data_IF_688680495907
#
_entry.id   IF_688680495907
#
_cell.length_a   1.000
_cell.length_b   1.000
_cell.length_c   1.000
_cell.angle_alpha   90.00
_cell.angle_beta   90.00
_cell.angle_gamma   90.00
#
_symmetry.space_group_name_H-M   'P 1'
#
loop_
_entity.id
_entity.type
_entity.pdbx_description
1 polymer ?
#
# COMPACT_ATOMS: atom_id res chain seq x y z
N UNK A 1 -73.69 44.33 -29.52
CA UNK A 1 -73.34 43.02 -29.43
C UNK A 1 -71.97 42.98 -30.30
N UNK A 2 -70.78 42.15 -29.52
CA UNK A 2 -69.73 42.02 -30.19
C UNK A 2 -70.29 40.91 -31.00
N UNK A 3 -69.34 41.34 -32.27
CA UNK A 3 -69.66 40.36 -33.46
C UNK A 3 -68.58 39.34 -33.22
N UNK A 4 -68.79 37.99 -33.31
CA UNK A 4 -67.44 37.38 -33.81
C UNK A 4 -66.80 37.71 -34.75
N UNK A 5 -65.56 37.27 -34.55
CA UNK A 5 -64.38 38.06 -35.33
C UNK A 5 -64.17 36.05 -36.52
N UNK A 6 -64.22 36.53 -37.42
CA UNK A 6 -63.69 35.03 -37.95
C UNK A 6 -61.69 35.38 -38.31
N UNK A 7 -61.14 34.35 -37.65
CA UNK A 7 -59.58 34.12 -37.43
C UNK A 7 -59.17 33.00 -38.35
N UNK A 8 -57.87 33.10 -39.12
CA UNK A 8 -57.52 31.85 -39.90
C UNK A 8 -56.67 31.04 -39.39
N UNK A 9 -56.81 29.68 -39.03
CA UNK A 9 -55.81 29.18 -38.92
C UNK A 9 -55.47 27.52 -39.71
N UNK A 10 -53.96 28.06 -40.25
CA UNK A 10 -53.35 27.07 -40.76
C UNK A 10 -53.58 26.01 -40.07
N UNK A 11 -53.71 24.41 -40.59
CA UNK A 11 -53.57 23.37 -39.78
C UNK A 11 -52.26 22.52 -40.28
N UNK A 12 -51.56 21.77 -39.82
CA UNK A 12 -50.31 21.05 -40.40
C UNK A 12 -49.97 20.58 -41.78
N UNK A 13 -51.38 20.08 -42.05
CA UNK A 13 -51.24 19.71 -43.53
C UNK A 13 -51.36 20.66 -44.43
N UNK A 14 -51.56 22.69 -44.20
CA UNK A 14 -51.55 23.13 -44.94
C UNK A 14 -52.77 23.84 -45.41
N UNK A 15 -54.01 22.75 -44.39
CA UNK A 15 -55.06 23.67 -44.93
C UNK A 15 -55.93 24.87 -44.26
N UNK A 16 -56.31 25.85 -44.49
CA UNK A 16 -57.01 26.84 -43.18
C UNK A 16 -58.21 26.40 -43.41
N UNK A 17 -58.66 26.83 -41.66
CA UNK A 17 -60.23 26.74 -41.26
C UNK A 17 -60.18 27.86 -40.93
N UNK A 18 -61.56 28.43 -41.11
CA UNK A 18 -62.21 29.51 -40.24
C UNK A 18 -62.51 29.36 -39.08
N UNK A 19 -62.23 29.68 -37.57
CA UNK A 19 -62.47 29.88 -36.59
C UNK A 19 -63.13 30.99 -36.44
N UNK A 20 -63.92 30.91 -34.94
CA UNK A 20 -64.81 32.56 -34.52
C UNK A 20 -64.75 32.37 -33.53
N UNK A 21 -64.16 34.01 -33.02
CA UNK A 21 -64.11 34.40 -31.00
C UNK A 21 -65.69 33.75 -31.06
N UNK A 22 -65.53 33.63 -29.56
CA UNK A 22 -66.81 34.00 -28.28
C UNK A 22 -67.09 35.19 -28.51
N UNK A 23 -68.12 35.87 -27.49
CA UNK A 23 -68.53 36.81 -27.06
C UNK A 23 -66.99 37.64 -25.95
N UNK A 24 -66.24 37.00 -25.63
CA UNK A 24 -65.17 37.55 -24.92
C UNK A 24 -63.88 37.81 -25.81
N UNK A 25 -63.79 37.40 -27.12
CA UNK A 25 -62.83 37.29 -28.00
C UNK A 25 -62.20 36.22 -27.85
N UNK A 26 -62.05 35.32 -27.37
CA UNK A 26 -61.50 34.18 -27.31
C UNK A 26 -61.65 32.91 -28.07
N UNK A 27 -60.83 32.26 -28.13
CA UNK A 27 -60.54 31.00 -29.70
C UNK A 27 -60.25 29.61 -28.79
N UNK A 28 -61.09 28.62 -28.85
CA UNK A 28 -60.46 27.53 -28.79
C UNK A 28 -60.74 26.60 -29.84
N UNK A 29 -59.61 25.62 -30.08
CA UNK A 29 -59.46 24.45 -30.73
C UNK A 29 -58.78 23.15 -29.68
N UNK A 30 -58.96 22.22 -30.67
CA UNK A 30 -57.90 20.68 -30.22
C UNK A 30 -57.13 20.32 -30.71
N UNK A 31 -55.86 20.80 -30.73
CA UNK A 31 -54.45 21.32 -31.21
C UNK A 31 -54.17 19.65 -31.19
N UNK A 32 -54.13 18.93 -32.55
CA UNK A 32 -53.52 17.43 -32.42
C UNK A 32 -51.71 18.22 -32.75
N UNK A 33 -50.96 17.23 -33.16
CA UNK A 33 -49.68 17.26 -33.01
C UNK A 33 -49.53 18.39 -34.87
N UNK A 34 -48.53 19.85 -34.40
CA UNK A 34 -47.99 20.08 -35.84
C UNK A 34 -47.65 21.16 -35.26
N UNK A 35 -47.24 21.94 -36.61
CA UNK A 35 -46.82 23.40 -36.74
C UNK A 35 -48.46 23.92 -36.88
N UNK A 36 -49.40 24.86 -36.36
CA UNK A 36 -50.34 25.65 -36.45
C UNK A 36 -49.45 27.47 -36.62
N UNK A 37 -50.81 27.78 -37.71
CA UNK A 37 -50.53 29.45 -37.95
C UNK A 37 -51.81 30.06 -37.68
N UNK A 38 -51.93 30.92 -36.52
CA UNK A 38 -53.03 31.62 -35.87
C UNK A 38 -52.70 33.07 -37.04
N UNK A 39 -54.03 33.43 -37.92
CA UNK A 39 -53.59 34.30 -38.51
C UNK A 39 -54.89 35.35 -38.04
N UNK A 40 -54.98 36.58 -37.62
CA UNK A 40 -55.76 37.44 -37.33
C UNK A 40 -55.92 38.68 -38.82
N UNK A 41 -57.27 38.69 -39.47
CA UNK A 41 -56.70 39.34 -40.68
C UNK A 41 -57.12 40.53 -40.20
N UNK A 42 -56.81 41.22 -41.55
CA UNK A 42 -56.58 42.74 -41.49
C UNK A 42 -58.36 43.55 -41.24
N UNK A 43 -59.05 42.58 -41.47
CA UNK A 43 -60.49 42.97 -41.81
C UNK A 43 -61.26 43.29 -40.15
N UNK A 44 -60.26 42.38 -39.31
CA UNK A 44 -61.02 42.21 -37.86
C UNK A 44 -60.39 43.54 -37.33
N UNK A 45 -59.25 44.19 -37.75
CA UNK A 45 -58.34 44.36 -36.31
C UNK A 45 -57.97 45.74 -37.04
N UNK A 46 -57.73 46.13 -38.19
CA UNK A 46 -57.12 47.04 -38.62
C UNK A 46 -55.72 47.01 -39.41
N UNK A 47 -55.41 45.68 -38.87
CA UNK A 47 -53.72 45.14 -39.07
C UNK A 47 -54.08 43.35 -39.15
N UNK A 48 -53.02 42.96 -40.33
CA UNK A 48 -52.65 41.29 -40.31
C UNK A 48 -51.76 41.29 -38.89
N UNK A 49 -52.10 40.15 -38.29
CA UNK A 49 -51.51 39.60 -36.65
C UNK A 49 -51.88 37.93 -37.30
N UNK A 50 -50.13 37.24 -37.30
CA UNK A 50 -50.11 36.29 -37.40
C UNK A 50 -48.77 35.67 -36.12
N UNK A 51 -49.67 34.39 -35.50
CA UNK A 51 -48.43 33.50 -34.61
C UNK A 51 -48.78 31.83 -35.14
N UNK A 52 -47.75 31.62 -34.34
CA UNK A 52 -47.16 30.45 -34.89
C UNK A 52 -47.29 29.29 -33.53
N UNK A 53 -47.98 28.26 -34.05
CA UNK A 53 -48.09 27.39 -32.35
C UNK A 53 -47.67 26.18 -32.73
N UNK A 54 -46.44 25.81 -32.34
CA UNK A 54 -45.73 24.15 -32.36
C UNK A 54 -46.12 23.47 -31.52
N UNK A 55 -46.99 22.54 -31.60
CA UNK A 55 -47.29 21.09 -30.82
C UNK A 55 -46.78 20.08 -30.55
N UNK A 56 -46.33 19.07 -29.56
CA UNK A 56 -45.51 17.89 -29.67
C UNK A 56 -46.66 17.17 -28.71
N UNK A 57 -46.41 15.51 -28.56
CA UNK A 57 -46.57 14.56 -27.62
C UNK A 57 -45.81 14.54 -26.67
N UNK A 58 -44.29 15.40 -26.55
CA UNK A 58 -43.96 15.79 -25.09
C UNK A 58 -42.69 15.28 -25.93
N UNK A 59 -41.65 14.74 -24.57
CA UNK A 59 -40.43 14.22 -25.11
C UNK A 59 -40.13 13.09 -25.30
N UNK A 60 -39.08 12.01 -26.18
CA UNK A 60 -38.99 10.64 -25.61
C UNK A 60 -37.87 10.85 -24.42
N UNK A 61 -37.88 9.69 -24.14
CA UNK A 61 -36.76 8.98 -22.83
C UNK A 61 -36.30 7.69 -23.41
N UNK A 62 -35.40 7.48 -23.16
CA UNK A 62 -34.13 6.41 -23.79
C UNK A 62 -34.24 5.64 -22.10
N UNK A 63 -34.74 4.06 -21.78
CA UNK A 63 -34.76 4.10 -20.91
C UNK A 63 -34.46 2.58 -20.73
N UNK A 64 -33.52 1.96 -20.17
CA UNK A 64 -32.93 2.34 -18.59
C UNK A 64 -31.75 3.22 -19.02
N UNK A 65 -31.83 4.87 -18.28
CA UNK A 65 -30.90 5.83 -18.52
C UNK A 65 -30.11 5.87 -17.90
N UNK A 66 -30.07 4.83 -17.26
CA UNK A 66 -28.42 4.78 -16.04
C UNK A 66 -27.53 3.53 -16.44
N UNK A 67 -27.91 2.82 -17.63
CA UNK A 67 -27.57 1.97 -18.76
C UNK A 67 -26.81 2.50 -19.31
N UNK A 68 -24.81 3.14 -18.64
CA UNK A 68 -24.58 3.57 -19.18
C UNK A 68 -23.05 3.20 -19.19
N UNK A 69 -22.77 1.78 -18.94
CA UNK A 69 -21.84 1.00 -18.92
C UNK A 69 -22.34 -0.16 -20.20
N UNK A 70 -21.38 -0.49 -20.59
CA UNK A 70 -21.38 -1.76 -21.51
C UNK A 70 -19.72 -2.43 -21.70
N UNK A 71 -20.11 -3.79 -21.78
CA UNK A 71 -18.46 -4.94 -21.98
C UNK A 71 -18.87 -4.95 -23.24
N UNK A 72 -17.69 -4.92 -24.46
CA UNK A 72 -17.79 -5.37 -25.34
C UNK A 72 -18.44 -6.57 -25.68
N UNK A 73 -18.82 -6.78 -27.09
CA UNK A 73 -19.68 -8.21 -27.99
C UNK A 73 -21.22 -8.29 -26.52
N UNK A 74 -21.67 -7.17 -25.48
CA UNK A 74 -22.61 -6.78 -24.94
C UNK A 74 -23.85 -6.91 -25.36
N UNK A 75 -24.95 -7.59 -25.22
CA UNK A 75 -26.23 -7.20 -25.83
C UNK A 75 -26.88 -5.86 -25.14
N UNK A 76 -27.26 -4.70 -25.57
CA UNK A 76 -27.90 -3.62 -24.98
C UNK A 76 -29.17 -3.57 -25.29
N UNK A 77 -30.21 -3.47 -24.63
CA UNK A 77 -31.50 -3.51 -24.41
C UNK A 77 -32.18 -1.98 -24.11
N UNK A 78 -33.14 -1.25 -24.83
CA UNK A 78 -33.87 -0.25 -24.27
C UNK A 78 -35.21 -0.16 -24.74
N UNK A 79 -35.40 0.86 -24.34
CA UNK A 79 -37.00 0.89 -24.15
C UNK A 79 -37.41 2.20 -24.48
N UNK A 80 -38.03 2.95 -25.38
CA UNK A 80 -37.94 4.41 -25.62
C UNK A 80 -40.03 4.73 -25.16
N UNK A 81 -39.78 5.69 -24.18
CA UNK A 81 -40.95 6.07 -23.66
C UNK A 81 -40.93 7.40 -23.94
N UNK A 82 -42.47 8.05 -23.76
CA UNK A 82 -42.66 9.34 -23.75
C UNK A 82 -42.85 9.68 -22.06
N UNK A 83 -43.02 10.86 -21.75
CA UNK A 83 -43.03 12.01 -20.87
C UNK A 83 -43.80 11.42 -19.62
N UNK A 84 -45.17 10.60 -20.11
CA UNK A 84 -46.30 10.00 -19.53
C UNK A 84 -45.99 8.39 -19.04
N UNK A 85 -44.56 7.78 -19.82
CA UNK A 85 -44.40 6.74 -18.92
C UNK A 85 -44.52 5.75 -20.11
N UNK A 86 -45.26 5.99 -21.29
CA UNK A 86 -45.86 4.99 -22.46
C UNK A 86 -45.14 4.76 -23.27
N UNK A 87 -44.81 3.16 -23.42
CA UNK A 87 -43.89 3.46 -24.71
C UNK A 87 -44.02 3.49 -26.03
N UNK A 88 -43.34 3.90 -26.47
CA UNK A 88 -43.53 4.73 -28.30
C UNK A 88 -42.75 3.63 -28.98
N UNK A 89 -44.01 3.26 -29.62
CA UNK A 89 -43.25 2.32 -31.26
C UNK A 89 -42.66 3.19 -32.18
N UNK A 90 -42.17 2.65 -33.29
CA UNK A 90 -41.65 3.13 -34.14
C UNK A 90 -40.89 4.78 -34.26
N UNK A 91 -40.22 4.87 -33.22
CA UNK A 91 -39.38 5.54 -32.84
C UNK A 91 -37.99 5.26 -33.90
N UNK A 92 -37.37 6.08 -34.55
CA UNK A 92 -35.97 5.80 -35.07
C UNK A 92 -35.04 5.98 -34.00
N UNK A 93 -34.21 5.08 -34.02
CA UNK A 93 -32.75 5.22 -33.29
C UNK A 93 -31.38 5.36 -34.00
N UNK A 94 -30.71 5.94 -33.91
CA UNK A 94 -29.04 6.53 -34.69
C UNK A 94 -28.34 5.80 -33.13
N UNK A 95 -27.79 4.70 -33.46
CA UNK A 95 -26.58 4.36 -32.44
C UNK A 95 -25.41 4.07 -32.80
N UNK A 96 -24.40 5.63 -32.71
CA UNK A 96 -23.32 5.52 -32.89
C UNK A 96 -22.65 4.54 -32.15
N UNK A 97 -21.69 3.66 -32.41
CA UNK A 97 -20.39 3.09 -31.92
C UNK A 97 -19.03 3.23 -32.42
N UNK A 98 -18.22 2.33 -31.41
CA UNK A 98 -16.68 2.79 -31.75
C UNK A 98 -16.40 2.09 -33.16
N UNK A 99 -17.14 1.09 -33.81
CA UNK A 99 -17.62 0.38 -35.04
C UNK A 99 -18.23 0.43 -35.90
N UNK A 100 -18.89 1.75 -35.86
CA UNK A 100 -19.82 2.38 -36.70
C UNK A 100 -21.04 2.51 -36.60
N UNK A 101 -21.78 2.88 -36.81
CA UNK A 101 -22.97 3.22 -36.79
C UNK A 101 -24.08 2.28 -37.09
N UNK A 102 -25.14 2.12 -35.95
CA UNK A 102 -26.32 1.53 -36.74
C UNK A 102 -27.70 2.38 -36.34
N UNK A 103 -28.82 1.73 -37.58
CA UNK A 103 -29.83 2.32 -37.28
C UNK A 103 -31.45 1.16 -37.08
N UNK A 104 -31.95 1.82 -35.69
CA UNK A 104 -33.56 0.71 -35.23
C UNK A 104 -34.09 1.43 -35.24
N UNK A 105 -35.58 0.51 -35.01
CA UNK A 105 -36.58 1.08 -34.84
C UNK A 105 -37.34 0.47 -33.81
N UNK A 106 -37.82 1.01 -32.90
CA UNK A 106 -38.50 0.82 -31.78
C UNK A 106 -40.13 0.05 -32.22
N UNK A 107 -40.15 -1.69 -31.80
CA UNK A 107 -41.24 -2.09 -31.92
C UNK A 107 -42.20 -1.70 -31.05
N UNK A 108 -43.20 -2.64 -31.25
CA UNK A 108 -44.52 -2.46 -30.32
C UNK A 108 -44.57 -2.24 -29.20
N UNK A 109 -43.47 -3.08 -28.22
CA UNK A 109 -42.94 -2.66 -26.87
C UNK A 109 -42.12 -0.76 -26.43
N UNK A 110 -41.90 -0.40 -27.85
CA UNK A 110 -41.01 0.77 -27.78
C UNK A 110 -39.61 0.07 -27.08
N UNK A 111 -39.18 -1.47 -27.48
CA UNK A 111 -37.98 -2.04 -27.25
C UNK A 111 -37.49 -1.91 -28.37
N UNK A 112 -35.53 -1.80 -28.21
CA UNK A 112 -34.76 -1.57 -29.15
C UNK A 112 -33.55 -2.70 -28.58
N UNK A 113 -33.07 -3.39 -29.37
CA UNK A 113 -31.73 -4.43 -29.21
C UNK A 113 -30.74 -4.21 -29.85
N UNK A 114 -29.37 -4.08 -29.49
CA UNK A 114 -28.02 -4.20 -30.80
C UNK A 114 -27.15 -4.24 -29.44
N UNK A 115 -25.95 -5.22 -30.51
CA UNK A 115 -24.42 -4.93 -29.55
C UNK A 115 -23.29 -4.22 -29.48
N UNK A 116 -22.53 -4.03 -28.26
CA UNK A 116 -21.87 -3.25 -28.48
C UNK A 116 -20.45 -3.06 -29.34
N UNK A 117 -20.10 -4.10 -30.12
CA UNK A 117 -19.35 -4.13 -30.58
C UNK A 117 -17.91 -4.78 -30.14
N UNK A 118 -16.48 -4.85 -31.31
CA UNK A 118 -15.45 -5.57 -30.14
C UNK A 118 -15.01 -4.09 -29.82
N UNK A 119 -14.97 -3.08 -30.37
CA UNK A 119 -14.01 -1.89 -29.73
C UNK A 119 -14.60 -1.70 -28.60
N UNK A 120 -13.63 -0.93 -27.40
CA UNK A 120 -14.03 0.23 -26.48
C UNK A 120 -14.09 1.25 -27.30
N UNK A 121 -14.73 1.87 -26.15
CA UNK A 121 -15.34 3.61 -26.32
C UNK A 121 -16.10 3.84 -25.94
N UNK A 122 -16.65 5.34 -26.77
CA UNK A 122 -18.37 5.89 -26.83
C UNK A 122 -19.37 5.23 -27.13
N UNK A 123 -20.64 5.01 -26.87
CA UNK A 123 -21.35 5.00 -27.60
C UNK A 123 -22.88 5.92 -27.57
N UNK A 124 -23.36 5.95 -28.68
CA UNK A 124 -24.34 7.37 -28.28
C UNK A 124 -25.59 7.03 -28.87
N UNK A 125 -27.12 7.03 -28.42
CA UNK A 125 -28.10 6.82 -28.58
C UNK A 125 -28.99 8.05 -29.21
N UNK A 126 -29.21 8.41 -30.09
CA UNK A 126 -29.96 9.46 -30.77
C UNK A 126 -31.46 8.95 -30.92
N UNK A 127 -32.57 9.41 -30.61
CA UNK A 127 -34.16 8.84 -30.43
C UNK A 127 -34.69 9.99 -31.09
N UNK A 128 -35.46 9.70 -32.10
CA UNK A 128 -36.20 10.82 -32.84
C UNK A 128 -37.68 9.99 -33.39
N UNK A 129 -38.43 10.94 -33.33
CA UNK A 129 -40.10 10.49 -33.56
C UNK A 129 -40.44 12.06 -34.29
N UNK A 130 -41.39 11.86 -35.75
CA UNK A 130 -41.98 13.01 -35.52
C UNK A 130 -43.57 12.76 -34.49
N UNK A 131 -43.08 14.54 -34.18
CA UNK A 131 -44.22 14.81 -33.61
C UNK A 131 -43.71 14.53 -31.90
N UNK A 132 -42.55 14.24 -31.65
CA UNK A 132 -41.59 14.14 -30.51
C UNK A 132 -40.59 15.09 -29.95
N UNK A 133 -40.27 15.68 -29.13
CA UNK A 133 -38.97 15.91 -28.85
C UNK A 133 -38.13 14.92 -28.74
N UNK A 134 -36.92 14.73 -29.42
CA UNK A 134 -35.58 13.75 -29.41
C UNK A 134 -34.94 13.41 -28.25
N UNK A 135 -34.71 12.78 -27.69
CA UNK A 135 -33.78 12.35 -26.90
C UNK A 135 -32.39 11.82 -27.04
N UNK A 136 -31.41 12.04 -26.20
CA UNK A 136 -30.12 11.59 -26.65
C UNK A 136 -29.86 11.03 -25.15
N UNK A 137 -28.58 9.72 -25.08
CA UNK A 137 -27.91 8.88 -24.27
C UNK A 137 -26.59 8.34 -24.93
N UNK A 138 -25.80 8.14 -24.08
CA UNK A 138 -24.42 8.58 -24.39
C UNK A 138 -23.85 7.44 -23.50
N UNK A 139 -22.80 6.21 -23.93
CA UNK A 139 -22.58 5.19 -22.69
C UNK A 139 -21.35 5.63 -22.71
N UNK A 140 -20.37 4.39 -22.56
CA UNK A 140 -19.31 3.95 -22.42
C UNK A 140 -19.29 2.04 -22.32
N UNK A 141 -18.51 2.08 -23.79
CA UNK A 141 -17.70 0.30 -23.84
C UNK A 141 -16.54 0.20 -23.27
N UNK A 142 -16.46 -0.80 -22.31
CA UNK A 142 -15.30 -1.28 -22.19
C UNK A 142 -14.81 -2.82 -22.59
N UNK A 143 -13.51 -3.03 -22.29
CA UNK A 143 -13.04 -4.46 -22.16
C UNK A 143 -12.67 -4.70 -21.17
N UNK A 144 -13.03 -5.72 -20.49
CA UNK A 144 -13.00 -6.39 -19.33
C UNK A 144 -11.85 -6.64 -19.44
N UNK A 145 -10.77 -6.65 -17.95
CA UNK A 145 -9.35 -7.22 -17.64
C UNK A 145 -9.47 -8.33 -17.21
N UNK A 146 -8.57 -9.76 -17.74
CA UNK A 146 -8.40 -10.69 -17.39
C UNK A 146 -7.55 -10.55 -15.30
N UNK A 147 -7.32 -11.33 -14.78
CA UNK A 147 -6.50 -11.77 -13.32
C UNK A 147 -6.21 -12.71 -13.49
N UNK A 148 -5.30 -13.13 -13.44
CA UNK A 148 -4.49 -14.55 -13.37
C UNK A 148 -3.77 -14.61 -12.08
N UNK A 149 -3.99 -15.46 -10.86
CA UNK A 149 -2.98 -15.93 -10.02
C UNK A 149 -2.44 -17.49 -9.82
N UNK A 150 -1.36 -17.56 -10.07
CA UNK A 150 -0.42 -19.13 -9.60
C UNK A 150 -0.17 -19.51 -8.62
N UNK A 151 -0.15 -20.50 -8.31
CA UNK A 151 0.58 -21.03 -6.41
C UNK A 151 1.61 -20.28 -6.69
N UNK A 152 1.99 -19.55 -5.52
CA UNK A 152 2.98 -18.99 -5.09
C UNK A 152 4.25 -19.93 -4.96
N UNK A 153 4.06 -20.69 -4.46
CA UNK A 153 5.43 -22.19 -4.60
C UNK A 153 4.92 -23.55 -4.77
N UNK A 154 5.31 -24.40 -5.43
CA UNK A 154 5.55 -25.71 -5.58
C UNK A 154 6.33 -26.61 -5.37
N UNK A 155 6.21 -27.71 -4.74
CA UNK A 155 7.63 -28.75 -5.20
C UNK A 155 7.19 -29.18 -6.16
N UNK A 156 8.53 -30.03 -7.11
CA UNK A 156 8.80 -30.60 -7.72
C UNK A 156 8.40 -32.09 -7.81
N UNK A 157 7.53 -32.15 -9.27
CA UNK A 157 6.44 -33.80 -9.34
C UNK A 157 5.18 -33.45 -8.38
N UNK A 158 4.53 -32.12 -8.13
CA UNK A 158 3.21 -31.70 -7.55
C UNK A 158 2.86 -30.80 -8.43
N UNK A 159 1.59 -30.92 -8.30
CA UNK A 159 0.52 -29.86 -9.23
C UNK A 159 0.67 -28.48 -8.97
N UNK A 160 0.74 -27.60 -9.91
CA UNK A 160 1.00 -26.50 -10.17
C UNK A 160 -0.42 -25.96 -10.54
N UNK A 161 -0.97 -25.15 -10.08
CA UNK A 161 -2.37 -24.84 -10.50
C UNK A 161 -2.36 -23.22 -10.68
N UNK A 162 -3.14 -22.66 -11.99
CA UNK A 162 -3.19 -21.18 -11.45
C UNK A 162 -4.96 -20.63 -11.77
N UNK A 163 -5.64 -19.71 -11.79
CA UNK A 163 -7.10 -19.30 -11.56
C UNK A 163 -6.86 -17.77 -12.51
N UNK A 164 -7.64 -17.83 -13.86
CA UNK A 164 -8.12 -17.16 -14.12
C UNK A 164 -9.21 -16.25 -13.98
N UNK A 165 -9.75 -15.37 -13.49
CA UNK A 165 -10.47 -14.18 -13.55
C UNK A 165 -10.54 -13.07 -13.94
N UNK A 166 -12.01 -12.36 -13.87
CA UNK A 166 -11.55 -10.59 -14.57
C UNK A 166 -11.90 -9.80 -13.47
N UNK A 167 -11.66 -8.72 -13.82
CA UNK A 167 -11.64 -7.43 -13.03
C UNK A 167 -12.66 -7.79 -11.62
N UNK A 168 -14.07 -7.88 -11.68
CA UNK A 168 -14.88 -8.69 -11.06
C UNK A 168 -14.78 -9.48 -10.23
N UNK A 169 -13.74 -10.49 -10.35
CA UNK A 169 -13.89 -11.70 -9.79
C UNK A 169 -14.20 -12.69 -9.87
N UNK A 170 -14.96 -12.82 -10.84
CA UNK A 170 -15.55 -13.83 -11.50
C UNK A 170 -14.89 -14.84 -12.89
N UNK A 171 -14.93 -16.02 -12.51
CA UNK A 171 -14.16 -16.81 -12.65
C UNK A 171 -14.71 -17.01 -13.97
N UNK A 172 -13.28 -16.93 -14.82
CA UNK A 172 -13.41 -17.31 -16.84
C UNK A 172 -12.96 -18.40 -17.16
N UNK A 173 -14.00 -18.96 -17.98
CA UNK A 173 -14.03 -20.50 -18.64
C UNK A 173 -13.20 -20.38 -20.02
N UNK A 174 -12.37 -21.02 -20.60
CA UNK A 174 -12.08 -20.98 -21.89
C UNK A 174 -10.98 -19.62 -22.24
N UNK A 175 -10.52 -19.50 -21.21
CA UNK A 175 -9.02 -18.49 -21.17
C UNK A 175 -8.27 -19.47 -21.65
N UNK A 176 -7.51 -18.57 -22.68
CA UNK A 176 -5.82 -19.50 -23.27
C UNK A 176 -4.68 -19.22 -21.90
N UNK A 177 -4.05 -19.70 -21.19
CA UNK A 177 -3.13 -19.46 -20.34
C UNK A 177 -1.64 -19.96 -20.93
N UNK A 178 -0.69 -18.60 -21.18
CA UNK A 178 0.67 -19.18 -21.59
C UNK A 178 1.78 -19.17 -19.97
N UNK A 179 1.96 -20.16 -20.08
CA UNK A 179 2.34 -20.80 -18.51
C UNK A 179 4.43 -21.00 -18.62
N UNK A 180 5.51 -20.21 -18.95
CA UNK A 180 6.19 -20.22 -19.30
C UNK A 180 7.12 -21.15 -18.12
N UNK A 181 7.75 -22.22 -18.06
CA UNK A 181 8.71 -22.66 -16.74
C UNK A 181 9.70 -23.07 -17.01
N UNK A 182 10.68 -23.51 -15.92
CA UNK A 182 12.30 -23.90 -16.46
C UNK A 182 12.26 -24.56 -17.71
N UNK A 183 12.78 -24.13 -18.67
CA UNK A 183 13.09 -24.89 -19.80
C UNK A 183 12.22 -25.11 -20.94
N UNK A 184 11.19 -25.08 -20.34
CA UNK A 184 9.46 -24.86 -21.51
C UNK A 184 8.04 -24.17 -21.16
N UNK A 185 7.38 -24.22 -22.32
CA UNK A 185 6.38 -23.33 -21.95
C UNK A 185 4.95 -24.41 -22.30
N UNK A 186 3.89 -23.93 -21.96
CA UNK A 186 2.83 -24.76 -21.82
C UNK A 186 1.72 -24.05 -21.98
N UNK A 187 0.73 -24.21 -23.27
CA UNK A 187 -0.20 -23.53 -23.14
C UNK A 187 -1.71 -24.10 -22.72
N UNK A 188 -2.33 -23.86 -21.72
CA UNK A 188 -3.58 -24.71 -20.73
C UNK A 188 -4.81 -23.83 -21.01
N UNK A 189 -6.04 -24.34 -21.12
CA UNK A 189 -7.35 -23.89 -21.02
C UNK A 189 -7.95 -24.00 -19.64
N UNK A 190 -8.40 -22.63 -19.59
CA UNK A 190 -9.12 -22.64 -18.38
C UNK A 190 -10.41 -23.77 -18.19
N UNK A 191 -11.10 -24.11 -17.12
CA UNK A 191 -12.23 -24.93 -16.73
C UNK A 191 -13.13 -23.82 -16.13
N UNK A 192 -14.40 -24.63 -16.27
CA UNK A 192 -15.19 -23.14 -15.47
C UNK A 192 -15.33 -23.07 -14.40
N UNK A 193 -14.32 -23.70 -13.78
CA UNK A 193 -13.40 -22.73 -12.72
C UNK A 193 -12.46 -21.40 -12.52
N UNK A 194 -12.01 -21.16 -13.90
CA UNK A 194 -11.08 -20.48 -14.48
C UNK A 194 -10.03 -21.18 -14.31
N UNK A 195 -9.80 -22.22 -13.31
CA UNK A 195 -8.58 -22.90 -12.93
C UNK A 195 -8.08 -23.75 -14.71
N UNK A 196 -6.37 -23.91 -14.20
CA UNK A 196 -5.80 -24.36 -15.00
C UNK A 196 -4.60 -25.02 -13.96
N UNK A 197 -4.63 -26.64 -14.20
CA UNK A 197 -3.50 -26.87 -13.41
C UNK A 197 -2.25 -28.00 -14.52
N UNK A 198 -0.99 -27.88 -14.06
CA UNK A 198 -0.18 -29.18 -14.95
C UNK A 198 0.81 -29.68 -13.52
N UNK A 199 1.03 -30.91 -13.69
CA UNK A 199 1.89 -32.10 -12.75
C UNK A 199 3.54 -31.74 -13.46
N UNK A 200 3.60 -31.13 -14.30
CA UNK A 200 4.86 -30.84 -15.20
C UNK A 200 5.88 -29.94 -14.73
N UNK A 201 5.92 -30.20 -13.18
CA UNK A 201 7.00 -30.03 -12.43
C UNK A 201 8.25 -30.14 -12.25
N UNK A 202 9.27 -31.28 -13.39
CA UNK A 202 10.46 -31.41 -12.94
C UNK A 202 11.40 -30.78 -12.63
N UNK A 203 11.34 -29.29 -13.05
CA UNK A 203 12.55 -28.62 -13.10
C UNK A 203 12.47 -27.46 -12.17
N UNK A 204 13.29 -27.19 -11.23
CA UNK A 204 13.00 -25.74 -10.41
C UNK A 204 13.59 -24.62 -10.73
N UNK A 205 13.14 -24.08 -10.35
CA UNK A 205 12.85 -22.32 -10.87
C UNK A 205 11.90 -21.37 -11.27
N UNK A 206 11.65 -20.34 -11.59
CA UNK A 206 10.44 -19.24 -10.97
C UNK A 206 9.61 -19.75 -12.69
N UNK A 207 8.51 -19.36 -12.21
CA UNK A 207 7.69 -19.54 -13.26
C UNK A 207 6.62 -18.12 -13.51
N UNK A 208 6.00 -18.06 -14.78
CA UNK A 208 5.45 -16.80 -15.37
C UNK A 208 4.61 -17.40 -15.93
N UNK A 209 3.09 -16.86 -15.29
CA UNK A 209 1.84 -17.05 -16.40
C UNK A 209 1.01 -15.98 -16.93
N UNK A 210 0.46 -15.79 -18.11
CA UNK A 210 -0.16 -14.70 -18.81
C UNK A 210 -1.54 -15.26 -19.41
N UNK A 211 -2.71 -14.71 -19.17
CA UNK A 211 -4.07 -14.99 -19.88
C UNK A 211 -4.62 -14.30 -20.95
N UNK A 212 -5.05 -14.86 -21.80
CA UNK A 212 -5.20 -14.14 -22.89
C UNK A 212 -7.11 -14.87 -23.20
N UNK A 213 -7.78 -13.76 -23.61
CA UNK A 213 -9.23 -14.85 -24.22
C UNK A 213 -9.78 -13.48 -25.07
N UNK A 214 -10.48 -13.92 -26.08
CA UNK A 214 -10.98 -12.92 -27.39
C UNK A 214 -12.39 -12.37 -26.40
N UNK A 215 -12.59 -10.72 -26.60
CA UNK A 215 -13.40 -10.07 -25.65
C UNK A 215 -12.68 -9.73 -24.29
N UNK A 216 -11.73 -10.00 -23.92
CA UNK A 216 -10.66 -9.45 -22.74
C UNK A 216 -9.46 -8.72 -22.70
N UNK A 217 -8.98 -7.67 -22.37
CA UNK A 217 -7.50 -7.36 -22.33
C UNK A 217 -6.95 -8.72 -21.09
N UNK A 218 -5.62 -9.12 -22.15
CA UNK A 218 -4.67 -9.67 -21.51
C UNK A 218 -4.34 -9.47 -19.95
N UNK A 219 -4.27 -10.64 -19.27
CA UNK A 219 -3.73 -10.32 -17.77
C UNK A 219 -2.36 -9.55 -17.85
N UNK A 220 -2.22 -8.94 -16.60
CA UNK A 220 -0.58 -9.29 -16.36
C UNK A 220 -0.18 -9.81 -16.08
N UNK A 221 1.36 -10.38 -15.97
CA UNK A 221 2.24 -11.73 -15.77
C UNK A 221 1.86 -12.05 -14.03
N UNK A 222 1.67 -13.25 -14.16
CA UNK A 222 2.06 -13.81 -13.30
C UNK A 222 2.92 -14.52 -12.53
N UNK A 223 3.45 -14.46 -11.56
CA UNK A 223 4.54 -15.11 -10.97
C UNK A 223 4.26 -16.13 -9.87
N UNK A 224 4.90 -17.56 -9.99
CA UNK A 224 5.60 -18.68 -9.44
C UNK A 224 6.61 -18.97 -9.25
N UNK A 225 6.69 -20.18 -7.97
CA UNK A 225 7.92 -20.91 -8.15
C UNK A 225 7.67 -21.78 -8.10
N UNK A 226 8.87 -23.00 -8.56
CA UNK A 226 8.78 -24.23 -8.09
C UNK A 226 10.15 -25.02 -7.68
N UNK A 227 10.21 -25.07 -6.38
CA UNK A 227 11.71 -25.47 -5.60
C UNK A 227 11.22 -27.02 -5.38
N UNK A 228 12.94 -27.18 -5.37
CA UNK A 228 13.10 -28.92 -4.67
C UNK A 228 12.34 -28.94 -3.47
N UNK A 229 12.02 -29.98 -2.55
CA UNK A 229 11.38 -30.12 -1.50
C UNK A 229 12.37 -30.22 -0.23
N UNK A 230 12.25 -28.96 0.40
CA UNK A 230 12.97 -28.39 1.98
C UNK A 230 12.95 -30.34 2.66
N UNK A 231 13.83 -30.99 2.48
CA UNK A 231 14.02 -32.20 3.64
C UNK A 231 14.66 -31.33 5.15
N UNK A 232 13.58 -31.31 5.71
CA UNK A 232 13.73 -30.65 7.07
C UNK A 232 14.87 -31.59 7.77
N UNK A 233 15.97 -30.88 8.24
CA UNK A 233 17.30 -31.60 8.90
C UNK A 233 16.81 -31.47 9.80
N UNK A 234 16.45 -32.82 10.95
CA UNK A 234 16.52 -33.05 12.34
C UNK A 234 17.54 -32.61 13.05
N UNK A 235 18.12 -31.35 13.38
CA UNK A 235 19.27 -31.03 14.22
C UNK A 235 19.76 -31.91 15.83
N UNK A 236 18.32 -31.94 16.44
CA UNK A 236 18.60 -33.25 17.54
C UNK A 236 19.24 -34.73 16.99
N UNK A 237 19.31 -35.20 15.63
CA UNK A 237 19.58 -36.65 15.44
C UNK A 237 21.01 -36.13 14.40
N UNK A 238 21.19 -35.17 13.68
CA UNK A 238 22.26 -34.64 13.10
C UNK A 238 22.83 -33.19 13.52
N UNK A 239 23.59 -32.85 14.64
CA UNK A 239 23.84 -32.13 15.54
C UNK A 239 24.89 -30.93 14.52
N UNK A 240 25.78 -31.46 13.41
CA UNK A 240 26.59 -31.01 11.94
C UNK A 240 25.79 -30.22 11.23
N UNK A 241 24.88 -30.64 11.28
CA UNK A 241 23.38 -30.76 10.08
C UNK A 241 23.42 -31.52 9.29
N UNK A 242 22.36 -31.72 7.99
CA UNK A 242 22.39 -32.74 7.19
C UNK A 242 23.44 -32.69 5.41
N UNK A 243 23.79 -33.73 4.81
CA UNK A 243 24.13 -32.90 3.43
C UNK A 243 23.07 -32.33 3.06
N UNK A 244 23.35 -31.45 2.12
CA UNK A 244 21.86 -30.86 1.38
C UNK A 244 21.26 -31.58 0.44
N UNK A 245 19.33 -31.53 0.75
CA UNK A 245 18.43 -32.44 0.58
C UNK A 245 18.68 -33.76 0.68
N UNK A 246 18.82 -34.28 1.79
CA UNK A 246 18.97 -35.79 2.73
C UNK A 246 18.72 -35.43 3.88
N UNK A 247 18.45 -36.18 4.36
CA UNK A 247 18.02 -36.98 5.62
C UNK A 247 19.85 -37.38 6.62
N UNK A 248 21.04 -37.71 5.40
CA UNK A 248 22.25 -38.17 6.18
C UNK A 248 22.91 -36.90 6.71
N UNK A 249 23.18 -37.47 8.31
CA UNK A 249 24.52 -36.26 9.05
C UNK A 249 25.35 -36.23 7.94
N UNK A 250 25.83 -34.51 8.18
CA UNK A 250 26.99 -34.39 7.57
C UNK A 250 27.98 -34.94 8.88
N UNK A 251 29.29 -35.66 8.35
CA UNK A 251 30.11 -36.03 9.18
C UNK A 251 30.73 -34.67 10.30
N UNK A 252 30.22 -34.98 11.09
CA UNK A 252 31.32 -33.54 11.98
C UNK A 252 32.48 -33.66 11.72
N UNK A 253 33.06 -32.25 11.43
CA UNK A 253 34.70 -32.25 11.27
C UNK A 253 35.49 -32.56 12.55
N UNK A 254 36.17 -33.72 12.16
CA UNK A 254 37.30 -34.27 13.49
C UNK A 254 38.17 -32.92 13.66
N UNK A 255 37.69 -32.57 15.29
CA UNK A 255 38.00 -31.43 15.58
C UNK A 255 39.85 -31.27 15.79
N UNK A 256 39.99 -31.14 14.79
CA UNK A 256 41.72 -31.18 14.80
C UNK A 256 42.33 -29.52 14.04
N UNK A 257 42.29 -28.68 15.08
CA UNK A 257 43.04 -27.22 14.99
C UNK A 257 44.48 -27.72 14.85
N UNK A 258 45.26 -27.15 14.64
CA UNK A 258 47.05 -27.34 14.28
C UNK A 258 47.56 -28.76 14.75
N UNK A 259 46.14 -30.06 14.10
CA UNK A 259 46.95 -31.39 14.23
C UNK A 259 46.99 -31.84 15.48
N UNK A 260 46.59 -30.50 16.82
CA UNK A 260 46.47 -31.01 18.20
C UNK A 260 45.05 -31.49 18.16
N UNK A 261 44.47 -32.45 19.35
CA UNK A 261 43.27 -32.92 18.94
C UNK A 261 42.46 -31.97 20.29
N UNK A 262 41.31 -31.58 20.10
CA UNK A 262 40.47 -30.37 21.01
C UNK A 262 40.50 -31.16 22.27
N UNK A 263 40.38 -32.02 23.13
CA UNK A 263 41.25 -32.08 24.46
C UNK A 263 42.07 -31.21 25.08
N UNK A 264 43.22 -31.03 24.10
CA UNK A 264 44.38 -30.51 24.14
C UNK A 264 44.04 -28.99 24.28
N UNK A 265 43.47 -28.31 23.36
CA UNK A 265 43.07 -26.83 22.98
C UNK A 265 41.92 -26.52 24.18
N UNK A 266 41.10 -27.77 25.00
CA UNK A 266 40.46 -27.25 26.29
C UNK A 266 41.42 -27.23 27.78
N UNK A 267 42.41 -28.02 27.64
CA UNK A 267 43.34 -27.83 28.48
C UNK A 267 44.31 -26.67 28.78
N UNK A 268 44.31 -26.06 27.33
CA UNK A 268 45.21 -24.88 27.32
C UNK A 268 44.46 -23.93 27.34
N UNK A 269 42.66 -23.69 26.88
CA UNK A 269 42.00 -23.11 27.76
C UNK A 269 41.70 -22.60 29.17
N UNK A 270 41.94 -23.79 30.02
CA UNK A 270 41.69 -23.87 31.21
C UNK A 270 42.86 -23.27 31.97
N UNK A 271 44.11 -23.34 31.13
CA UNK A 271 45.37 -22.84 31.83
C UNK A 271 45.37 -21.42 31.31
N UNK A 272 45.39 -20.66 30.38
CA UNK A 272 44.92 -19.97 29.55
C UNK A 272 43.58 -18.33 30.33
N UNK A 273 42.63 -18.95 30.42
CA UNK A 273 41.25 -18.21 30.90
C UNK A 273 41.42 -17.56 32.38
N UNK A 274 42.03 -18.63 33.26
CA UNK A 274 42.45 -17.49 34.68
C UNK A 274 43.65 -16.64 34.27
N UNK A 275 45.02 -16.89 33.65
CA UNK A 275 45.66 -15.74 33.15
C UNK A 275 45.19 -14.57 32.14
N UNK A 276 44.30 -14.84 31.38
CA UNK A 276 43.59 -13.55 30.73
C UNK A 276 42.57 -12.98 31.83
N UNK A 277 41.84 -13.74 32.87
CA UNK A 277 40.81 -13.45 33.82
C UNK A 277 41.81 -12.56 35.08
N UNK A 278 43.01 -12.56 35.07
CA UNK A 278 44.00 -12.07 36.27
C UNK A 278 44.75 -10.83 35.09
N UNK A 279 44.71 -10.54 34.16
CA UNK A 279 44.88 -9.55 32.88
C UNK A 279 43.92 -8.43 32.72
N UNK A 280 42.61 -8.93 32.64
CA UNK A 280 41.07 -8.18 32.82
C UNK A 280 40.96 -7.66 33.95
N UNK A 281 41.52 -8.18 35.10
CA UNK A 281 40.93 -7.30 36.36
C UNK A 281 41.04 -5.38 35.89
N UNK A 282 39.69 -4.55 35.67
CA UNK A 282 40.04 -3.20 35.63
C UNK A 282 40.41 -2.70 37.19
N UNK A 283 41.14 -1.31 37.03
CA UNK A 283 41.93 -1.26 39.02
C UNK A 283 40.88 -0.48 39.00
N UNK A 284 41.19 -0.25 40.32
CA UNK A 284 40.34 0.81 41.38
C UNK A 284 41.02 1.77 41.61
N UNK A 285 40.82 2.61 41.75
CA UNK A 285 41.21 4.04 42.04
C UNK A 285 40.75 5.21 42.94
N UNK A 286 41.31 5.76 43.89
CA UNK A 286 40.76 7.27 44.31
C UNK A 286 41.15 8.23 43.61
N UNK A 287 40.03 9.04 43.40
CA UNK A 287 39.88 10.56 42.75
C UNK A 287 39.48 11.17 43.57
N UNK A 288 40.34 12.45 43.32
CA UNK A 288 39.98 13.92 44.10
C UNK A 288 38.92 14.64 44.01
N UNK A 289 38.68 15.50 44.72
CA UNK A 289 37.37 16.56 44.60
C UNK A 289 37.37 17.23 42.84
N UNK A 290 39.07 17.90 42.55
CA UNK A 290 39.64 18.68 41.31
C UNK A 290 38.73 18.00 39.80
N UNK A 291 39.16 16.29 39.91
CA UNK A 291 38.91 15.21 38.87
C UNK A 291 37.83 15.60 38.95
N UNK A 292 37.03 15.10 39.80
CA UNK A 292 35.50 14.81 39.92
C UNK A 292 34.54 15.77 39.55
N UNK A 293 35.13 16.93 40.08
CA UNK A 293 34.75 18.52 39.08
C UNK A 293 34.83 18.51 38.20
N UNK A 294 35.95 18.86 37.81
CA UNK A 294 36.39 18.49 36.21
C UNK A 294 35.59 17.64 35.30
N UNK A 295 35.44 16.24 35.35
CA UNK A 295 35.06 15.29 35.13
C UNK A 295 33.00 15.68 34.79
N UNK A 296 32.48 16.35 35.43
CA UNK A 296 31.08 16.37 35.52
C UNK A 296 31.07 17.74 34.72
N UNK A 297 31.85 18.59 34.50
CA UNK A 297 32.18 19.73 34.00
C UNK A 297 32.40 20.02 32.41
N UNK A 298 33.18 18.19 32.12
CA UNK A 298 33.42 18.37 31.22
C UNK A 298 32.51 17.19 30.47
N UNK A 299 31.42 16.88 30.78
CA UNK A 299 30.77 15.50 31.22
C UNK A 299 31.10 14.01 30.77
N UNK A 300 32.69 14.08 31.59
CA UNK A 300 33.12 13.12 31.16
C UNK A 300 33.28 11.94 32.37
N UNK A 301 32.24 12.06 33.35
CA UNK A 301 32.21 11.32 34.44
C UNK A 301 32.03 9.70 33.75
N UNK A 302 31.12 9.32 32.75
CA UNK A 302 30.58 7.96 32.34
C UNK A 302 31.91 7.63 31.84
N UNK A 303 32.71 8.58 30.87
CA UNK A 303 34.13 7.94 30.39
C UNK A 303 34.85 7.44 31.59
N UNK A 304 35.22 8.52 32.47
CA UNK A 304 36.06 7.83 33.58
C UNK A 304 35.15 7.01 34.36
N UNK A 305 34.30 6.41 35.06
CA UNK A 305 33.88 5.26 35.19
C UNK A 305 33.80 3.89 34.52
N UNK A 306 33.90 4.13 33.36
CA UNK A 306 34.34 2.93 32.12
C UNK A 306 35.45 2.38 32.16
N UNK A 307 36.29 3.04 33.18
CA UNK A 307 38.20 2.77 33.02
C UNK A 307 38.26 1.91 33.94
N UNK A 308 37.75 2.09 34.75
CA UNK A 308 37.83 1.27 36.40
C UNK A 308 36.97 0.39 36.98
N UNK A 309 37.50 -0.03 37.30
CA UNK A 309 36.20 -1.14 38.08
C UNK A 309 35.51 -0.77 39.23
N UNK A 310 36.33 0.14 40.27
CA UNK A 310 35.72 0.68 41.05
C UNK A 310 36.16 2.61 41.40
N UNK A 311 35.89 3.54 41.65
CA UNK A 311 36.43 4.65 41.90
C UNK A 311 36.16 5.05 43.43
N UNK A 312 37.10 5.48 44.23
CA UNK A 312 36.81 5.87 45.30
C UNK A 312 36.80 7.18 45.66
N UNK A 313 35.87 7.90 46.36
CA UNK A 313 35.72 9.35 45.95
C UNK A 313 35.57 10.07 47.84
N UNK A 314 35.31 11.21 48.38
CA UNK A 314 35.80 12.28 49.22
C UNK A 314 33.56 11.80 49.25
N UNK A 315 33.28 11.60 51.26
CA UNK A 315 31.66 11.72 50.69
C UNK A 315 30.88 12.79 50.09
N UNK A 316 31.70 14.32 49.97
CA UNK A 316 31.20 15.29 49.65
C UNK A 316 31.11 14.94 47.75
N UNK A 317 31.88 14.48 47.15
CA UNK A 317 32.48 14.09 46.03
C UNK A 317 31.11 13.19 45.54
N UNK A 318 30.70 11.83 46.73
CA UNK A 318 29.71 11.39 46.42
C UNK A 318 28.80 11.78 46.07
N UNK A 319 28.30 12.24 47.19
CA UNK A 319 26.53 13.10 47.47
C UNK A 319 26.41 13.95 46.37
N UNK A 320 27.58 14.70 45.68
CA UNK A 320 27.67 15.51 44.51
C UNK A 320 27.17 14.50 43.52
N UNK A 321 27.49 13.09 43.01
CA UNK A 321 27.37 12.33 41.84
C UNK A 321 25.98 11.40 41.75
N UNK A 322 25.50 11.24 43.33
CA UNK A 322 24.13 10.84 43.49
C UNK A 322 23.38 11.62 43.53
N UNK A 323 23.36 12.76 43.50
CA UNK A 323 22.31 13.72 43.40
C UNK A 323 22.56 14.51 41.86
N UNK A 324 22.95 13.89 40.87
CA UNK A 324 22.89 14.23 39.92
C UNK A 324 21.94 12.95 38.98
N UNK A 325 21.21 13.47 38.11
CA UNK A 325 20.16 12.72 37.06
C UNK A 325 21.63 12.28 35.64
N UNK A 326 21.84 11.14 36.56
CA UNK A 326 22.60 10.09 35.81
C UNK A 326 22.83 8.48 36.05
N UNK A 327 22.51 7.53 35.44
CA UNK A 327 22.51 6.20 35.05
C UNK A 327 22.87 5.52 36.45
N UNK A 328 22.36 4.37 37.13
CA UNK A 328 22.31 4.33 38.43
C UNK A 328 23.67 2.93 38.24
N UNK A 329 23.73 2.29 37.17
CA UNK A 329 25.32 1.37 36.81
C UNK A 329 26.19 2.57 36.36
N UNK A 330 26.36 3.79 36.46
CA UNK A 330 27.21 5.19 36.49
C UNK A 330 27.53 5.19 37.89
N UNK A 331 26.55 5.05 38.52
CA UNK A 331 26.63 5.99 40.39
C UNK A 331 26.89 4.78 40.72
N UNK A 332 26.81 3.71 40.42
CA UNK A 332 27.39 2.03 41.34
C UNK A 332 28.79 1.62 41.41
N UNK A 333 29.42 2.75 40.10
CA UNK A 333 30.85 2.70 39.94
C UNK A 333 31.65 3.58 41.16
N UNK A 334 30.75 4.40 41.95
CA UNK A 334 31.45 4.83 43.06
C UNK A 334 31.38 4.87 44.44
N UNK A 335 32.05 4.89 45.20
CA UNK A 335 31.93 4.68 46.78
C UNK A 335 33.09 5.86 47.26
N UNK A 336 32.12 6.12 48.66
CA UNK A 336 32.85 7.48 49.40
C UNK A 336 34.32 6.54 50.34
N UNK A 337 35.46 7.30 50.41
CA UNK A 337 35.88 6.77 52.11
C UNK A 337 36.43 7.87 52.55
N UNK A 338 35.65 7.43 54.14
CA UNK A 338 36.22 8.42 55.12
C UNK A 338 37.55 8.69 55.74
N UNK A 339 38.72 9.37 56.24
CA UNK A 339 39.91 9.02 56.87
C UNK A 339 39.60 8.22 58.40
N UNK A 340 39.93 7.12 58.07
CA UNK A 340 40.15 6.48 59.49
C UNK A 340 41.38 6.98 60.58
N UNK A 341 41.31 6.98 61.46
CA UNK A 341 42.59 6.76 62.37
C UNK A 341 43.93 6.59 61.90
N UNK A 342 43.86 5.84 61.07
CA UNK A 342 45.41 5.83 60.35
C UNK A 342 45.25 6.37 58.85
N UNK A 343 44.25 7.12 58.54
CA UNK A 343 44.11 7.71 57.85
C UNK A 343 44.56 9.46 57.87
N UNK A 344 43.93 9.58 59.53
CA UNK A 344 44.36 10.98 59.73
C UNK A 344 45.80 11.26 60.10
N UNK A 345 46.79 10.02 60.46
CA UNK A 345 47.82 10.28 60.52
C UNK A 345 48.64 10.75 59.36
N UNK A 346 47.97 9.77 58.21
CA UNK A 346 48.53 9.52 56.93
C UNK A 346 48.38 11.22 56.24
N UNK A 347 47.18 11.68 56.71
CA UNK A 347 46.75 13.35 56.01
C UNK A 347 47.96 14.36 56.77
N UNK A 348 48.56 14.17 58.42
CA UNK A 348 49.49 15.15 59.19
C UNK A 348 50.78 14.63 58.27
N UNK A 349 51.09 13.52 57.68
CA UNK A 349 52.31 13.17 57.34
C UNK A 349 52.66 13.38 55.87
N UNK A 350 51.50 13.38 55.06
CA UNK A 350 51.60 13.48 53.54
C UNK A 350 51.08 15.26 53.52
N UNK A 351 50.46 16.02 54.34
CA UNK A 351 49.72 17.20 54.35
C UNK A 351 48.73 17.46 52.99
N UNK A 352 48.38 16.30 52.93
CA UNK A 352 46.80 16.12 51.33
C UNK A 352 46.14 15.23 51.98
N UNK A 353 44.40 15.75 52.11
CA UNK A 353 43.94 14.91 52.40
C UNK A 353 43.23 13.91 51.61
N UNK A 354 43.78 13.90 50.32
CA UNK A 354 43.43 13.19 49.00
C UNK A 354 44.45 12.03 49.16
N UNK A 355 45.55 12.41 49.08
CA UNK A 355 46.59 11.66 48.96
C UNK A 355 46.70 10.52 50.41
N UNK A 356 46.39 10.98 51.54
CA UNK A 356 46.00 10.34 52.97
C UNK A 356 44.51 9.26 52.37
N UNK A 357 43.85 9.23 52.07
CA UNK A 357 42.67 8.63 51.25
C UNK A 357 43.39 7.75 50.50
N UNK A 358 43.79 8.07 49.48
CA UNK A 358 44.31 6.79 48.57
C UNK A 358 45.39 5.98 49.69
N UNK A 359 46.23 6.28 49.92
CA UNK A 359 47.39 5.72 50.97
C UNK A 359 46.75 4.64 51.72
N UNK A 360 45.46 5.32 52.54
CA UNK A 360 44.66 4.33 53.61
C UNK A 360 43.94 2.96 52.95
N UNK A 361 43.55 3.54 51.44
CA UNK A 361 42.64 2.10 50.73
C UNK A 361 43.90 1.42 50.14
N UNK A 362 45.44 2.02 49.83
CA UNK A 362 46.68 1.19 48.73
C UNK A 362 46.03 1.43 47.28
N UNK A 363 45.75 2.38 47.12
CA UNK A 363 45.02 2.75 45.98
C UNK A 363 45.90 3.86 45.30
N UNK A 364 45.72 3.41 43.64
CA UNK A 364 46.29 4.97 43.28
C UNK A 364 45.77 6.45 43.20
N UNK A 365 46.11 6.90 42.87
CA UNK A 365 45.74 8.97 42.74
C UNK A 365 45.30 8.77 41.42
N UNK A 366 44.10 9.66 41.42
CA UNK A 366 43.67 9.57 39.91
C UNK A 366 43.42 12.02 40.27
N UNK A 367 43.97 12.66 39.75
CA UNK A 367 44.26 13.93 40.18
C UNK A 367 44.43 14.86 39.26
N UNK A 368 43.64 15.72 38.85
CA UNK A 368 43.58 17.35 37.94
C UNK A 368 44.89 17.95 38.67
N UNK A 369 44.74 18.06 39.98
CA UNK A 369 45.74 19.49 40.32
C UNK A 369 47.05 18.56 40.39
N UNK A 370 47.93 19.73 40.00
CA UNK A 370 49.51 19.45 39.99
C UNK A 370 50.29 19.87 41.66
N UNK A 371 49.42 20.17 42.57
CA UNK A 371 50.04 20.42 44.04
C UNK A 371 50.08 18.50 44.32
N UNK A 372 48.61 18.29 44.49
CA UNK A 372 48.32 16.68 45.31
C UNK A 372 48.96 15.79 44.39
N UNK A 373 49.13 16.22 42.97
CA UNK A 373 50.62 15.22 42.07
C UNK A 373 51.57 15.22 42.35
N UNK A 374 51.58 16.40 42.72
CA UNK A 374 53.37 15.98 43.40
C UNK A 374 53.49 15.65 44.96
N UNK A 375 52.64 15.78 45.93
CA UNK A 375 52.60 15.49 47.23
C UNK A 375 52.62 13.74 47.31
N UNK A 376 51.46 13.09 46.28
CA UNK A 376 50.85 11.77 45.77
C UNK A 376 52.54 11.17 45.91
N UNK A 377 53.45 12.25 44.20
CA UNK A 377 54.74 11.50 44.20
C UNK A 377 55.92 10.88 45.44
N UNK A 378 55.90 12.14 46.29
CA UNK A 378 56.79 12.25 47.17
C UNK A 378 56.10 11.08 48.51
N UNK A 379 55.14 10.78 48.39
CA UNK A 379 54.52 9.84 49.11
C UNK A 379 54.57 8.51 48.82
N UNK A 380 55.17 7.94 47.26
CA UNK A 380 55.25 6.96 46.37
C UNK A 380 53.72 6.08 46.41
N UNK A 381 53.06 7.13 46.05
CA UNK A 381 51.61 6.92 45.67
C UNK A 381 51.76 6.63 43.92
N UNK A 382 50.72 5.88 43.65
CA UNK A 382 51.15 5.37 42.17
C UNK A 382 50.17 6.67 41.46
N UNK A 383 50.32 7.53 40.34
CA UNK A 383 49.15 8.81 40.23
C UNK A 383 48.87 8.66 38.64
N UNK A 384 47.87 8.76 38.53
CA UNK A 384 47.28 9.38 37.20
C UNK A 384 46.77 10.54 37.15
N UNK A 385 47.09 11.18 36.01
CA UNK A 385 46.56 12.35 35.56
C UNK A 385 45.17 12.65 35.00
N UNK A 386 43.81 13.57 35.10
CA UNK A 386 42.97 13.92 34.77
C UNK A 386 43.25 13.64 33.30
N UNK A 387 43.83 14.49 32.37
CA UNK A 387 44.49 14.75 31.45
C UNK A 387 44.60 13.48 30.30
N UNK A 388 45.09 12.56 30.61
CA UNK A 388 45.42 11.19 30.53
C UNK A 388 44.24 10.32 30.07
N UNK A 389 42.51 10.46 30.63
CA UNK A 389 41.45 9.97 30.88
C UNK A 389 40.92 10.55 29.69
#
# INVERSE_FOLDING_TARGET
MPVAADILLTLPDGKDVIIHTNANGEICYNFGCGIYKVIVPKNVCGEEYSRTITTTYGKLHITPSDLIKAKINETLTYIIKDDSGNVVKGAKVSIGLPDGNVAKTSDYAGKITFNAGEKEGSYTLKVSKDCYENDTLTGTIIMPKLVIKCDSEVNINKTLCCYVKDQDGNNVEGANVKLTMPGREILLISDASGKVCTNETQIAGDVTAIASKEGYEDSNIATGKIIKEKIPCDTAICPCGCIEGTTQCKPCPECNIFGLPCWILLLLLILIAPLLFLLLRKKKIYADEESINKAIKEEQLENMAKQYDKIYVSRKSYDKIWGMDIEDKIKNKFEYVDLDEKGEKYQQECGDEHVARAKQQNLGLLTANDETAKKAKENKIKIKRYEEI
#
